data_IF_373133837215
#
_entry.id   IF_373133837215
#
_cell.length_a   1.000
_cell.length_b   1.000
_cell.length_c   1.000
_cell.angle_alpha   90.00
_cell.angle_beta   90.00
_cell.angle_gamma   90.00
#
_symmetry.space_group_name_H-M   'P 1'
#
loop_
_entity.id
_entity.type
_entity.pdbx_description
1 polymer ?
#
# COMPACT_ATOMS: atom_id res chain seq x y z
N UNK A 1 12.51 -2.93 0.60
CA UNK A 1 12.63 -2.72 1.67
C UNK A 1 11.96 -4.07 2.09
N UNK A 2 10.83 -3.76 1.40
CA UNK A 2 9.81 -4.94 2.11
C UNK A 2 9.56 -6.03 0.61
N UNK A 3 8.66 -7.12 0.93
CA UNK A 3 8.45 -7.93 0.19
C UNK A 3 6.97 -8.35 0.31
N UNK A 4 5.80 -8.38 -0.79
CA UNK A 4 4.58 -8.99 -0.66
C UNK A 4 4.76 -9.99 -0.48
N UNK A 5 3.78 -10.98 1.06
CA UNK A 5 3.85 -11.94 0.82
C UNK A 5 2.36 -12.45 0.21
N UNK A 6 2.51 -12.54 -1.04
CA UNK A 6 1.50 -13.02 -1.89
C UNK A 6 0.63 -14.53 -1.62
N UNK A 7 1.47 -15.12 -0.67
CA UNK A 7 0.64 -16.72 -0.48
C UNK A 7 -0.48 -16.67 0.33
N UNK A 8 -0.45 -15.16 1.33
CA UNK A 8 -1.79 -14.98 2.32
C UNK A 8 -2.11 -13.94 2.26
N UNK A 9 -2.02 -12.95 1.15
CA UNK A 9 -2.77 -11.76 1.28
C UNK A 9 -3.80 -11.90 0.27
N UNK A 10 -4.47 -10.68 -0.26
CA UNK A 10 -5.38 -10.70 -1.25
C UNK A 10 -4.46 -10.40 -2.90
N UNK A 11 -4.97 -10.84 -4.28
CA UNK A 11 -4.31 -10.44 -4.84
C UNK A 11 -4.04 -8.87 -5.19
N UNK A 12 -3.06 -8.51 -5.61
CA UNK A 12 -2.06 -7.01 -5.57
C UNK A 12 -2.89 -6.19 -7.15
N UNK A 13 -2.93 -7.25 -7.87
CA UNK A 13 -3.62 -6.86 -9.03
C UNK A 13 -5.35 -6.19 -8.30
N UNK A 14 -5.69 -6.14 -7.99
CA UNK A 14 -6.44 -5.10 -7.87
C UNK A 14 -6.52 -4.25 -7.24
N UNK A 15 -5.60 -3.67 -6.44
CA UNK A 15 -5.07 -2.49 -6.49
C UNK A 15 -4.73 -1.95 -7.35
N UNK A 16 -4.24 -2.15 -8.77
CA UNK A 16 -4.04 -1.50 -10.11
C UNK A 16 -5.21 -1.49 -11.06
N UNK A 17 -6.56 -1.82 -10.19
CA UNK A 17 -7.59 -1.76 -11.42
C UNK A 17 -8.34 -0.18 -11.56
N UNK A 18 -7.64 0.67 -10.34
CA UNK A 18 -8.65 2.21 -10.17
C UNK A 18 -10.21 2.36 -10.40
N UNK A 19 -10.86 0.96 -8.81
CA UNK A 19 -12.13 0.54 -8.48
C UNK A 19 -11.66 0.52 -6.96
N UNK A 20 -13.09 0.85 -6.94
CA UNK A 20 -13.36 0.80 -5.19
C UNK A 20 -13.26 0.00 -4.83
N UNK A 21 -12.63 -0.79 -3.81
CA UNK A 21 -12.40 -2.32 -3.21
C UNK A 21 -13.20 -2.54 -1.70
N UNK A 22 -14.31 -1.55 -1.39
CA UNK A 22 -15.08 -0.80 -0.15
C UNK A 22 -16.16 -2.31 -0.11
N UNK A 23 -15.68 -2.51 0.79
CA UNK A 23 -16.59 -4.12 1.80
C UNK A 23 -16.05 -5.08 1.67
N UNK A 24 -14.63 -5.13 0.99
CA UNK A 24 -13.61 -6.20 1.32
C UNK A 24 -12.90 -6.01 2.33
N UNK A 25 -12.96 -6.91 3.37
CA UNK A 25 -11.73 -7.03 4.45
C UNK A 25 -10.75 -7.62 4.49
N UNK A 26 -9.60 -6.55 3.67
CA UNK A 26 -8.12 -7.52 3.79
C UNK A 26 -7.55 -6.93 4.73
N UNK A 27 -6.44 -7.92 5.01
CA UNK A 27 -5.69 -7.10 5.98
C UNK A 27 -3.91 -7.70 4.98
N UNK A 28 -3.16 -6.68 4.60
CA UNK A 28 -2.35 -7.13 3.41
C UNK A 28 -0.99 -7.43 4.36
N UNK A 29 -0.56 -8.37 3.82
CA UNK A 29 0.90 -9.04 4.79
C UNK A 29 2.43 -8.66 4.03
N UNK A 30 3.40 -7.97 4.22
CA UNK A 30 4.31 -7.85 4.12
C UNK A 30 5.68 -8.24 5.22
N UNK A 31 6.40 -8.88 4.53
CA UNK A 31 7.94 -9.29 5.00
C UNK A 31 8.90 -7.93 4.51
N UNK A 32 9.72 -7.19 5.52
CA UNK A 32 10.74 -6.88 5.86
C UNK A 32 12.40 -7.73 5.30
N UNK A 33 13.12 -7.29 4.89
CA UNK A 33 14.28 -8.01 4.19
C UNK A 33 14.76 -8.33 5.17
N UNK A 34 15.25 -7.01 6.03
CA UNK A 34 16.45 -7.37 7.61
C UNK A 34 15.95 -6.56 8.55
N UNK A 35 16.66 -6.54 9.49
CA UNK A 35 16.59 -5.08 10.58
C UNK A 35 16.35 -3.80 9.97
N UNK A 36 17.63 -3.69 9.52
CA UNK A 36 18.17 -2.46 9.05
C UNK A 36 16.69 -1.65 7.95
N UNK A 37 16.46 -2.58 7.11
CA UNK A 37 14.95 -2.07 6.43
C UNK A 37 13.99 -2.08 7.42
N UNK A 38 13.72 -2.98 8.43
CA UNK A 38 12.47 -2.48 9.51
C UNK A 38 12.82 -1.21 9.99
N UNK A 39 13.77 -1.09 10.30
CA UNK A 39 14.30 0.41 11.18
C UNK A 39 13.94 1.50 10.11
N UNK A 40 14.63 1.08 8.90
CA UNK A 40 14.25 2.09 8.08
C UNK A 40 12.69 2.73 7.58
N UNK A 41 11.86 1.71 7.44
CA UNK A 41 10.89 1.79 7.14
C UNK A 41 9.70 2.68 8.40
N UNK A 42 10.13 2.48 9.74
CA UNK A 42 9.02 3.16 10.45
C UNK A 42 9.38 4.92 10.28
N UNK A 43 10.32 5.23 9.52
CA UNK A 43 10.69 6.87 9.69
C UNK A 43 10.24 7.05 7.62
N UNK A 44 9.43 6.37 6.91
CA UNK A 44 8.95 6.76 5.95
C UNK A 44 7.73 6.99 5.97
N UNK A 45 7.16 8.00 5.50
CA UNK A 45 5.54 8.19 4.98
C UNK A 45 4.96 7.13 3.60
N UNK A 46 5.73 7.02 2.80
CA UNK A 46 5.72 6.22 1.78
C UNK A 46 6.60 5.30 1.40
N UNK A 47 6.17 4.18 1.07
CA UNK A 47 6.90 3.17 1.22
C UNK A 47 6.28 2.37 -0.64
N UNK A 48 6.91 2.15 -1.39
CA UNK A 48 6.82 0.94 -2.58
C UNK A 48 7.14 -0.37 -2.30
N UNK A 49 6.39 -0.60 -2.78
CA UNK A 49 6.35 -2.37 -2.80
C UNK A 49 6.37 -3.03 -3.60
N UNK A 50 6.99 -4.22 -4.06
CA UNK A 50 6.27 -5.25 -4.63
C UNK A 50 5.11 -5.90 -5.32
N UNK A 51 3.78 -5.36 -3.95
CA UNK A 51 2.33 -5.57 -4.00
C UNK A 51 1.75 -3.74 -4.08
N UNK A 52 0.54 -3.82 -3.37
CA UNK A 52 0.13 -2.29 -3.06
C UNK A 52 1.03 -1.43 -2.42
N UNK A 53 1.46 -0.12 -2.82
CA UNK A 53 1.67 0.93 -1.90
C UNK A 53 1.20 0.68 -0.40
N UNK A 54 1.93 1.53 0.66
CA UNK A 54 2.12 1.99 1.76
C UNK A 54 2.25 3.15 2.30
N UNK A 55 1.29 3.60 2.91
CA UNK A 55 1.10 4.79 3.66
C UNK A 55 0.83 4.96 5.10
N UNK A 56 2.37 5.83 5.80
CA UNK A 56 2.02 6.17 7.14
C UNK A 56 0.78 6.84 7.35
N UNK A 57 0.73 5.79 8.94
CA UNK A 57 -0.64 6.80 9.58
C UNK A 57 -1.30 8.30 9.13
N UNK A 58 0.29 8.93 9.34
CA UNK A 58 0.21 10.44 9.14
C UNK A 58 -0.36 11.07 7.96
N UNK A 59 0.57 10.16 7.35
CA UNK A 59 0.22 10.90 5.39
C UNK A 59 -1.30 10.00 5.39
N UNK A 60 -1.84 9.09 5.58
CA UNK A 60 -3.33 8.26 5.27
C UNK A 60 -3.98 9.84 6.22
N UNK A 61 -3.28 10.08 7.49
CA UNK A 61 -4.90 11.43 7.49
C UNK A 61 -4.97 12.74 6.77
N UNK A 62 -4.01 12.75 6.24
CA UNK A 62 -3.87 13.59 4.99
C UNK A 62 -4.60 13.97 4.27
N UNK A 63 -4.58 12.56 3.04
CA UNK A 63 -5.18 12.38 2.08
C UNK A 63 -6.68 12.03 2.43
N UNK A 64 -6.83 11.17 3.42
CA UNK A 64 -8.53 11.31 3.76
C UNK A 64 -8.51 12.71 4.16
N UNK A 65 -8.15 13.68 4.37
CA UNK A 65 -8.70 15.10 4.34
C UNK A 65 -8.28 15.65 2.92
N UNK A 66 -7.59 15.59 1.82
CA UNK A 66 -7.63 16.14 1.03
C UNK A 66 -8.09 15.87 0.05
N UNK A 67 -8.21 14.15 -0.42
CA UNK A 67 -8.80 13.72 -1.37
C UNK A 67 -9.67 12.50 -0.48
N UNK A 68 -10.71 12.54 0.10
CA UNK A 68 -11.59 11.54 0.72
C UNK A 68 -12.15 10.83 -0.32
N UNK A 69 -12.86 11.15 -1.70
CA UNK A 69 -13.19 10.42 -2.72
C UNK A 69 -12.24 9.60 -3.77
N UNK A 70 -11.34 9.98 -3.66
CA UNK A 70 -9.89 9.12 -4.89
C UNK A 70 -9.20 8.24 -4.48
N UNK A 71 -8.93 8.23 -2.86
CA UNK A 71 -8.43 7.13 -2.32
C UNK A 71 -9.24 6.46 -0.97
N UNK A 72 -8.87 4.89 -1.25
CA UNK A 72 -9.36 3.55 -0.41
C UNK A 72 -7.80 3.46 0.77
N UNK A 73 -7.72 2.81 1.79
CA UNK A 73 -7.17 2.36 2.84
C UNK A 73 -7.83 1.49 3.35
N UNK A 74 -6.20 0.03 2.95
CA UNK A 74 -6.63 -1.06 3.90
C UNK A 74 -5.63 -1.23 4.88
N UNK A 75 -5.80 -2.59 5.75
CA UNK A 75 -5.27 -2.54 6.42
C UNK A 75 -3.50 -3.26 6.28
N UNK A 76 -2.66 -3.18 6.90
CA UNK A 76 -1.28 -3.79 6.60
C UNK A 76 -0.60 -4.12 7.25
N UNK A 77 0.09 -5.40 7.61
CA UNK A 77 0.86 -5.51 8.96
C UNK A 77 2.06 -6.32 8.16
N UNK A 78 3.26 -5.21 8.80
CA UNK A 78 4.58 -5.58 8.17
C UNK A 78 5.69 -6.91 9.42
N UNK A 79 5.53 -7.50 8.76
CA UNK A 79 6.40 -8.67 10.03
C UNK A 79 8.24 -8.25 9.58
N UNK A 80 8.64 -8.52 10.69
CA UNK A 80 10.24 -9.23 10.93
C UNK A 80 10.39 -9.75 12.09
N UNK A 81 10.93 -11.02 11.48
CA UNK A 81 11.05 -12.09 13.06
C UNK A 81 10.38 -12.16 13.55
N UNK A 82 9.76 -12.30 15.02
CA UNK A 82 8.71 -12.47 15.70
C UNK A 82 7.86 -10.63 16.52
N UNK A 83 8.29 -9.96 15.59
CA UNK A 83 8.08 -8.37 15.16
C UNK A 83 6.72 -8.32 14.02
N UNK A 84 5.72 -7.73 14.75
CA UNK A 84 4.61 -6.93 13.54
C UNK A 84 4.97 -5.07 13.92
N UNK A 85 4.71 -4.25 12.61
CA UNK A 85 5.01 -3.20 12.70
C UNK A 85 3.65 -2.78 12.22
N UNK A 86 2.94 -1.89 13.25
CA UNK A 86 1.74 -1.45 12.76
C UNK A 86 1.88 0.20 12.23
N UNK A 87 0.70 0.64 11.94
CA UNK A 87 0.57 1.77 11.61
C UNK A 87 1.15 2.89 10.38
N UNK A 88 0.88 1.63 9.00
CA UNK A 88 0.83 1.33 7.83
C UNK A 88 -0.21 0.75 7.22
N UNK A 89 -0.79 1.45 6.63
CA UNK A 89 -1.84 1.14 5.47
C UNK A 89 -1.52 1.20 3.97
N UNK A 90 -2.02 0.31 3.15
CA UNK A 90 -2.48 0.06 1.93
C UNK A 90 -3.07 1.03 1.14
N UNK A 91 -2.94 2.28 0.40
CA UNK A 91 -3.18 2.92 -0.25
C UNK A 91 -3.88 2.55 -1.65
N UNK A 92 -5.48 2.67 -1.85
CA UNK A 92 -5.73 2.17 -3.16
C UNK A 92 -6.34 3.25 -3.81
N UNK A 93 -5.35 3.99 -4.75
CA UNK A 93 -6.34 4.93 -5.65
C UNK A 93 -7.61 4.72 -6.35
N UNK A 94 -8.53 5.07 -6.40
CA UNK A 94 -10.22 4.60 -6.75
C UNK A 94 -10.42 5.59 -8.12
N UNK A 95 -9.21 6.49 -8.37
CA UNK A 95 -10.30 7.16 -9.78
C UNK A 95 -9.01 6.92 -10.72
N UNK A 96 -8.81 6.50 -12.19
CA UNK A 96 -8.48 6.19 -13.33
C UNK A 96 -8.66 7.32 -13.97
N UNK A 97 -7.53 8.24 -14.82
CA UNK A 97 -7.51 9.25 -15.78
C UNK A 97 -6.83 8.47 -16.63
N UNK A 98 -7.03 8.52 -18.08
CA UNK A 98 -6.55 8.00 -19.14
C UNK A 98 -5.68 9.14 -19.45
N UNK A 99 -4.13 8.90 -19.19
CA UNK A 99 -3.09 10.00 -19.03
C UNK A 99 -2.49 9.80 -19.78
N UNK A 100 -2.12 8.39 -20.50
CA UNK A 100 -0.82 7.79 -20.85
C UNK A 100 -1.00 7.81 -22.76
N UNK A 101 -0.51 8.75 -23.06
CA UNK A 101 -0.33 8.60 -25.10
C UNK A 101 0.08 7.42 -25.06
N UNK A 102 -0.84 6.38 -25.25
CA UNK A 102 -0.07 4.78 -25.58
C UNK A 102 0.78 5.03 -27.45
N UNK A 103 0.28 5.53 -28.01
CA UNK A 103 0.44 5.81 -29.25
C UNK A 103 1.94 6.69 -29.41
N UNK A 104 2.70 7.53 -28.39
CA UNK A 104 3.92 8.16 -28.23
C UNK A 104 4.83 7.41 -27.31
N UNK A 105 4.03 6.46 -26.23
CA UNK A 105 4.95 5.72 -25.20
C UNK A 105 6.03 4.41 -26.07
N UNK A 106 7.24 4.99 -25.87
CA UNK A 106 8.33 3.94 -26.51
C UNK A 106 7.83 2.26 -25.73
#
# INVERSE_FOLDING_TARGET
>A
MLDYLHDISADFSLFSEGISLEGLDFTLKYQAKNKSSFKKIKKCHLLFTTGPDLVSRDLRVVLEQTVPTEVEFFDAEICYENEILSGFSVINPIKKIDCCDMDKSE
#
